data_IF_267239555828
#
_entry.id   IF_267239555828
#
_cell.length_a   1.000
_cell.length_b   1.000
_cell.length_c   1.000
_cell.angle_alpha   90.00
_cell.angle_beta   90.00
_cell.angle_gamma   90.00
#
_symmetry.space_group_name_H-M   'P 1'
#
loop_
_entity.id
_entity.type
_entity.pdbx_description
1 polymer ?
#
# COMPACT_ATOMS: atom_id res chain seq x y z
N UNK A 1 11.20 2.72 21.08
CA UNK A 1 11.23 0.91 20.54
C UNK A 1 10.27 0.90 18.99
N UNK A 2 9.04 0.25 19.30
CA UNK A 2 8.13 0.10 17.99
C UNK A 2 7.93 1.17 17.14
N UNK A 3 7.58 2.37 18.31
CA UNK A 3 7.79 3.76 17.03
C UNK A 3 8.94 4.60 16.18
N UNK A 4 10.16 3.69 16.75
CA UNK A 4 11.52 3.79 16.12
C UNK A 4 11.35 3.50 14.88
N UNK A 5 11.19 1.97 14.76
CA UNK A 5 11.07 0.81 13.95
C UNK A 5 9.78 1.29 12.52
N UNK A 6 8.92 1.61 13.32
CA UNK A 6 8.37 2.10 12.02
C UNK A 6 8.29 3.14 11.47
N UNK A 7 8.88 4.41 12.09
CA UNK A 7 9.19 5.58 11.42
C UNK A 7 10.42 5.59 10.50
N UNK A 8 11.35 4.63 11.05
CA UNK A 8 12.58 4.27 10.04
C UNK A 8 11.75 3.33 8.86
N UNK A 9 11.14 2.41 8.83
CA UNK A 9 10.52 1.35 7.64
C UNK A 9 9.34 2.50 7.07
N UNK A 10 8.71 3.53 7.40
CA UNK A 10 7.92 3.95 6.94
C UNK A 10 8.66 5.66 5.78
N UNK A 11 9.46 5.61 6.42
CA UNK A 11 10.85 6.71 5.64
C UNK A 11 11.26 6.23 4.53
N UNK A 12 12.08 5.39 4.59
CA UNK A 12 12.82 4.25 4.25
C UNK A 12 11.71 2.99 2.58
N UNK A 13 10.57 3.49 2.81
CA UNK A 13 9.66 2.76 1.70
C UNK A 13 9.20 4.04 0.98
N UNK A 14 9.39 5.03 1.26
CA UNK A 14 8.83 6.27 0.73
C UNK A 14 9.97 6.83 0.02
N UNK A 15 11.11 6.81 0.89
CA UNK A 15 12.09 7.15 -0.04
C UNK A 15 12.35 6.67 -1.76
N UNK A 16 12.76 5.30 -1.45
CA UNK A 16 12.70 4.08 -2.63
C UNK A 16 11.12 3.76 -3.45
N UNK A 17 10.37 4.66 -3.12
CA UNK A 17 9.33 4.71 -4.17
C UNK A 17 8.64 3.52 -4.42
N UNK A 18 8.76 2.34 -2.81
CA UNK A 18 8.22 0.73 -2.69
C UNK A 18 7.36 0.58 -3.31
N UNK A 19 6.07 1.55 -3.25
CA UNK A 19 4.57 1.04 -3.40
C UNK A 19 4.24 1.85 -4.81
N UNK A 20 4.92 2.37 -5.64
CA UNK A 20 5.08 2.86 -6.81
C UNK A 20 4.83 1.76 -7.74
N UNK A 21 3.93 2.10 -8.85
CA UNK A 21 3.70 0.71 -9.47
C UNK A 21 3.61 1.53 -10.83
N UNK A 22 4.60 1.15 -11.90
CA UNK A 22 5.20 2.13 -13.00
C UNK A 22 3.43 1.11 -14.34
N UNK A 23 3.48 2.32 -15.03
CA UNK A 23 2.41 1.92 -15.82
C UNK A 23 3.40 2.17 -17.70
N UNK A 24 2.67 1.23 -18.47
CA UNK A 24 3.22 1.37 -20.10
C UNK A 24 3.93 2.45 -20.47
N UNK A 25 5.27 2.15 -21.17
CA UNK A 25 6.65 3.03 -21.10
C UNK A 25 7.61 3.68 -20.17
N UNK A 26 6.73 3.50 -19.01
CA UNK A 26 7.58 3.85 -17.60
C UNK A 26 8.48 3.06 -17.29
N UNK A 27 9.97 3.50 -16.68
CA UNK A 27 11.01 2.23 -16.54
C UNK A 27 10.54 1.15 -15.30
N UNK A 28 10.97 0.03 -15.26
CA UNK A 28 10.65 -0.87 -14.63
C UNK A 28 8.78 -1.63 -14.70
N UNK A 29 8.05 -1.12 -15.59
CA UNK A 29 6.83 -1.69 -16.74
C UNK A 29 7.60 -2.96 -17.06
N UNK A 30 6.62 -4.11 -16.35
CA UNK A 30 6.71 -5.25 -17.33
C UNK A 30 5.11 -6.29 -17.54
N UNK A 31 5.02 -6.19 -18.58
CA UNK A 31 3.38 -6.93 -19.04
C UNK A 31 3.60 -8.16 -18.90
N UNK A 32 4.49 -9.29 -18.64
CA UNK A 32 4.84 -10.44 -18.39
C UNK A 32 4.05 -10.66 -17.08
N UNK A 33 4.10 -9.66 -16.17
CA UNK A 33 3.50 -9.96 -14.42
C UNK A 33 2.32 -9.74 -14.25
N UNK A 34 1.41 -10.92 -13.38
CA UNK A 34 0.02 -10.67 -13.66
C UNK A 34 -0.45 -9.56 -12.68
N UNK A 35 -1.69 -8.51 -13.21
CA UNK A 35 -2.17 -7.29 -12.68
C UNK A 35 -2.87 -7.72 -11.52
N UNK A 36 -2.90 -7.01 -10.33
CA UNK A 36 -3.59 -6.72 -9.22
C UNK A 36 -4.07 -5.49 -8.58
N UNK A 37 -5.31 -5.27 -8.68
CA UNK A 37 -6.00 -4.09 -8.53
C UNK A 37 -7.12 -4.56 -7.25
N UNK A 38 -6.65 -3.91 -6.21
CA UNK A 38 -7.58 -4.02 -4.71
C UNK A 38 -7.44 -2.06 -4.57
N UNK A 39 -8.55 -2.31 -3.85
CA UNK A 39 -9.43 -0.90 -3.67
C UNK A 39 -10.20 -0.57 -2.74
N UNK A 40 -9.74 0.31 -1.66
CA UNK A 40 -10.54 0.69 -0.34
C UNK A 40 -12.12 1.58 -0.78
N UNK A 41 -12.95 1.25 -0.05
CA UNK A 41 -13.47 2.68 0.06
C UNK A 41 -13.08 3.72 0.30
N UNK A 42 -12.97 5.10 0.24
CA UNK A 42 -12.41 6.25 0.66
C UNK A 42 -13.50 6.86 1.86
N UNK A 43 -12.63 7.16 2.89
CA UNK A 43 -13.80 7.55 4.41
C UNK A 43 -14.18 9.36 3.98
N UNK A 44 -15.69 9.26 4.48
CA UNK A 44 -15.34 10.70 4.32
C UNK A 44 -15.00 11.64 5.55
N UNK A 45 -14.67 12.45 5.16
CA UNK A 45 -14.18 13.88 5.94
C UNK A 45 -15.08 14.31 6.81
N UNK A 46 -16.17 13.38 8.03
CA UNK A 46 -17.05 13.82 8.56
C UNK A 46 -16.89 13.71 10.18
N UNK A 47 -15.26 13.45 10.20
CA UNK A 47 -14.77 13.55 11.54
C UNK A 47 -13.67 14.27 12.00
N UNK A 48 -12.99 13.98 13.43
CA UNK A 48 -11.65 14.21 13.52
C UNK A 48 -10.70 13.39 13.14
N UNK A 49 -11.25 12.36 12.93
CA UNK A 49 -9.95 11.31 12.19
C UNK A 49 -10.78 9.91 11.63
N UNK A 50 -9.70 8.89 11.64
CA UNK A 50 -10.37 8.03 11.67
C UNK A 50 -10.95 6.98 13.10
N UNK A 51 -11.35 6.40 12.69
CA UNK A 51 -11.90 5.22 14.35
C UNK A 51 -11.01 3.92 13.59
N UNK A 52 -10.91 3.10 14.40
CA UNK A 52 -10.57 1.63 14.93
C UNK A 52 -11.13 1.00 13.81
N UNK A 53 -12.34 0.88 13.54
CA UNK A 53 -12.63 0.22 12.23
C UNK A 53 -12.69 0.44 10.81
N UNK A 54 -12.47 1.94 10.41
CA UNK A 54 -11.83 2.00 9.38
C UNK A 54 -10.53 0.93 9.04
N UNK A 55 -9.37 0.96 9.74
CA UNK A 55 -8.27 0.26 9.12
C UNK A 55 -8.55 -1.46 9.18
N UNK A 56 -9.47 -2.03 9.58
CA UNK A 56 -10.08 -3.16 9.31
C UNK A 56 -10.08 -3.68 8.10
N UNK A 57 -10.57 -2.88 7.37
CA UNK A 57 -10.93 -2.92 5.98
C UNK A 57 -9.37 -2.83 4.79
N UNK A 58 -9.04 -1.49 5.29
CA UNK A 58 -7.73 -1.27 4.64
C UNK A 58 -6.90 -1.92 5.02
N UNK A 59 -6.20 -2.78 6.07
CA UNK A 59 -5.67 -4.06 6.40
C UNK A 59 -5.63 -5.06 5.62
N UNK A 60 -7.25 -5.79 5.60
CA UNK A 60 -7.52 -7.10 4.99
C UNK A 60 -6.95 -6.73 3.90
N UNK A 61 -7.38 -5.79 2.52
CA UNK A 61 -6.49 -5.24 1.48
C UNK A 61 -5.28 -4.80 1.38
N UNK A 62 -4.04 -4.20 2.28
CA UNK A 62 -3.15 -4.49 2.16
C UNK A 62 -2.35 -5.66 2.57
N UNK A 63 -2.76 -6.66 3.25
CA UNK A 63 -2.12 -7.87 3.33
C UNK A 63 -2.51 -8.51 1.94
N UNK A 64 -3.43 -8.54 1.32
CA UNK A 64 -3.66 -9.17 0.01
C UNK A 64 -2.77 -8.40 -0.95
N UNK A 65 -2.61 -7.37 -1.07
CA UNK A 65 -2.07 -6.14 -1.75
C UNK A 65 -0.16 -6.54 -1.55
N UNK A 66 0.00 -7.19 -0.63
CA UNK A 66 2.19 -7.40 -0.11
C UNK A 66 2.14 -8.84 -0.54
N UNK A 67 1.03 -9.69 -0.15
CA UNK A 67 1.32 -10.67 -0.67
C UNK A 67 1.22 -11.33 -2.21
N UNK A 68 0.23 -10.70 -2.84
CA UNK A 68 -0.14 -10.60 -4.63
C UNK A 68 1.61 -10.37 -4.93
N UNK A 69 1.95 -8.84 -4.01
CA UNK A 69 3.65 -8.02 -4.81
C UNK A 69 4.34 -9.49 -4.53
N UNK A 70 4.52 -10.16 -3.88
CA UNK A 70 5.46 -10.65 -3.35
C UNK A 70 5.41 -12.45 -4.23
N UNK A 71 4.24 -12.96 -4.77
CA UNK A 71 3.88 -14.07 -5.24
C UNK A 71 3.78 -13.79 -6.41
N UNK A 72 4.34 -12.59 -7.56
CA UNK A 72 4.07 -12.35 -8.82
C UNK A 72 3.08 -11.44 -9.38
#
# INVERSE_FOLDING_TARGET
MAGDIETRWQQWWSEQGTYRQPNPGEPGFDASRPKYYALDMFPYPSGAGLHVGHPEGYTATDIICRYKRMNG
#
